data_IF_116377955090
#
_entry.id   IF_116377955090
#
_cell.length_a   1.000
_cell.length_b   1.000
_cell.length_c   1.000
_cell.angle_alpha   90.00
_cell.angle_beta   90.00
_cell.angle_gamma   90.00
#
_symmetry.space_group_name_H-M   'P 1'
#
loop_
_entity.id
_entity.type
_entity.pdbx_description
1 polymer ?
#
# COMPACT_ATOMS: atom_id res chain seq x y z
N UNK A 1 29.80 33.60 15.14
CA UNK A 1 29.07 32.63 14.39
C UNK A 1 27.69 31.93 15.25
N UNK A 2 26.52 31.59 13.97
CA UNK A 2 25.69 31.17 14.85
C UNK A 2 25.85 29.93 15.40
N UNK A 3 25.19 29.24 16.53
CA UNK A 3 25.13 27.83 16.74
C UNK A 3 24.70 27.12 15.43
N UNK A 4 25.62 25.75 15.32
CA UNK A 4 24.78 24.98 14.52
C UNK A 4 23.26 24.56 14.65
N UNK A 5 22.56 25.13 13.71
CA UNK A 5 20.90 23.98 13.28
C UNK A 5 21.38 22.51 13.63
N UNK A 6 20.78 22.05 15.00
CA UNK A 6 20.65 20.72 15.19
C UNK A 6 19.40 20.07 13.92
N UNK A 7 20.24 19.37 12.85
CA UNK A 7 19.03 18.53 12.03
C UNK A 7 18.44 17.60 12.95
N UNK A 8 17.13 17.45 12.76
CA UNK A 8 16.51 16.15 13.49
C UNK A 8 16.67 14.96 12.90
N UNK A 9 17.26 14.23 13.04
CA UNK A 9 17.05 12.61 12.51
C UNK A 9 16.10 12.08 11.13
N UNK A 10 16.31 11.81 9.92
CA UNK A 10 15.14 11.60 8.97
C UNK A 10 14.46 10.61 9.46
N UNK A 11 13.12 10.41 10.15
CA UNK A 11 12.63 9.23 10.02
C UNK A 11 12.87 8.05 8.85
N UNK A 12 13.07 6.67 9.30
CA UNK A 12 12.78 6.08 7.64
C UNK A 12 11.87 5.70 8.11
N UNK A 13 11.04 5.74 8.60
CA UNK A 13 9.54 4.45 8.45
C UNK A 13 8.40 5.07 6.89
N UNK A 14 8.84 6.39 6.73
CA UNK A 14 7.78 6.79 5.24
C UNK A 14 8.49 5.87 4.17
N UNK A 15 9.29 5.85 4.10
CA UNK A 15 10.46 4.71 3.17
C UNK A 15 10.62 3.48 3.01
N UNK A 16 10.12 2.52 4.16
CA UNK A 16 9.93 1.26 4.56
C UNK A 16 7.95 1.40 4.04
N UNK A 17 7.42 2.39 4.25
CA UNK A 17 6.19 2.13 3.99
C UNK A 17 5.69 2.25 2.21
N UNK A 18 6.58 3.45 1.80
CA UNK A 18 6.67 2.81 0.23
C UNK A 18 6.78 1.93 -0.41
N UNK A 19 8.47 1.41 0.59
CA UNK A 19 8.87 0.03 -0.09
C UNK A 19 7.56 -1.12 0.15
N UNK A 20 6.83 -1.13 0.87
CA UNK A 20 5.62 -1.88 1.27
C UNK A 20 4.93 -1.82 0.73
N UNK A 21 4.53 -0.42 -0.04
CA UNK A 21 3.46 -0.04 -0.89
C UNK A 21 4.06 -0.70 -2.40
N UNK A 22 5.12 -0.51 -2.41
CA UNK A 22 5.42 -1.35 -4.00
C UNK A 22 5.39 -2.57 -3.94
N UNK A 23 5.71 -3.21 -2.88
CA UNK A 23 5.42 -4.59 -2.81
C UNK A 23 3.71 -4.99 -2.77
N UNK A 24 3.23 -4.48 -2.68
CA UNK A 24 1.56 -4.46 -2.61
C UNK A 24 1.43 -4.27 -4.41
N UNK A 25 1.47 -3.47 -4.51
CA UNK A 25 1.03 -2.66 -5.82
C UNK A 25 1.71 -4.50 -6.83
N UNK A 26 2.78 -4.92 -6.64
CA UNK A 26 3.00 -6.07 -7.23
C UNK A 26 2.40 -7.54 -7.01
N UNK A 27 1.80 -7.36 -6.13
CA UNK A 27 0.59 -8.97 -5.76
C UNK A 27 -0.23 -8.06 -5.97
N UNK A 28 -0.84 -6.77 -6.28
CA UNK A 28 -2.15 -6.31 -7.17
C UNK A 28 -1.99 -6.76 -8.45
N UNK A 29 -0.70 -6.23 -8.81
CA UNK A 29 -0.56 -6.66 -10.39
C UNK A 29 -0.62 -7.91 -10.98
N UNK A 30 0.04 -8.68 -10.11
CA UNK A 30 0.13 -10.39 -10.17
C UNK A 30 -0.56 -11.21 -10.56
N UNK A 31 -2.13 -10.83 -9.51
CA UNK A 31 -3.32 -10.97 -9.53
C UNK A 31 -3.92 -11.59 -10.14
N UNK A 32 -4.45 -11.11 -12.01
CA UNK A 32 -4.81 -11.72 -13.02
C UNK A 32 -4.36 -12.67 -13.13
N UNK A 33 -3.10 -12.99 -13.29
CA UNK A 33 -1.99 -14.35 -13.87
C UNK A 33 -2.25 -15.36 -13.32
N UNK A 34 -2.65 -15.20 -11.51
CA UNK A 34 -2.75 -16.34 -10.79
C UNK A 34 -3.93 -16.71 -10.61
N UNK A 35 -5.10 -15.76 -10.46
CA UNK A 35 -6.43 -15.82 -10.52
C UNK A 35 -7.33 -15.32 -11.09
N UNK A 36 -8.12 -16.37 -11.36
CA UNK A 36 -9.26 -15.16 -12.45
C UNK A 36 -10.66 -14.53 -12.33
N UNK A 37 -9.76 -13.89 -11.45
CA UNK A 37 -10.60 -12.51 -11.03
C UNK A 37 -11.19 -11.40 -11.79
N UNK A 38 -12.42 -11.25 -11.85
CA UNK A 38 -12.38 -10.37 -12.80
C UNK A 38 -12.31 -9.09 -12.71
N UNK A 39 -11.51 -8.09 -13.99
CA UNK A 39 -10.69 -6.94 -14.53
C UNK A 39 -11.44 -5.72 -13.05
N UNK A 40 -12.55 -5.93 -13.20
CA UNK A 40 -12.74 -4.72 -12.46
C UNK A 40 -12.84 -4.75 -10.67
N UNK A 41 -12.62 -5.82 -10.24
CA UNK A 41 -11.99 -6.09 -8.96
C UNK A 41 -10.49 -5.87 -8.44
N UNK A 42 -9.66 -6.05 -10.20
CA UNK A 42 -8.44 -5.43 -10.29
C UNK A 42 -8.33 -4.17 -9.92
N UNK A 43 -9.54 -3.42 -10.81
CA UNK A 43 -9.14 -1.84 -10.79
C UNK A 43 -9.84 -1.49 -9.92
N UNK A 44 -10.00 -1.90 -9.05
CA UNK A 44 -10.74 -1.29 -7.59
C UNK A 44 -9.76 -1.52 -6.54
N UNK A 45 -8.56 -2.40 -7.04
CA UNK A 45 -7.91 -2.43 -5.86
C UNK A 45 -6.46 -1.62 -6.15
N UNK A 46 -6.51 -1.76 -7.62
CA UNK A 46 -5.53 -0.13 -7.65
C UNK A 46 -5.89 1.28 -7.12
N UNK A 47 -7.12 1.27 -7.54
CA UNK A 47 -7.85 2.68 -6.64
C UNK A 47 -7.52 2.44 -5.20
N UNK A 48 -7.94 1.98 -4.51
CA UNK A 48 -7.60 1.55 -3.26
C UNK A 48 -5.99 1.77 -2.90
N UNK A 49 -5.38 1.09 -3.79
CA UNK A 49 -3.40 1.39 -3.63
C UNK A 49 -3.35 2.97 -3.95
N UNK A 50 -3.58 3.66 -4.81
CA UNK A 50 -3.89 4.91 -5.41
C UNK A 50 -3.96 5.79 -4.64
N UNK A 51 -5.28 5.09 -4.05
CA UNK A 51 -5.36 6.08 -2.33
C UNK A 51 -4.23 6.28 -0.92
N UNK A 52 -4.09 5.12 -0.94
CA UNK A 52 -3.06 4.51 0.42
C UNK A 52 -1.71 5.66 -0.62
N UNK A 53 -1.35 5.85 -1.93
CA UNK A 53 -0.14 6.10 -2.18
C UNK A 53 -0.32 6.97 -1.88
N UNK A 54 -1.58 8.69 -2.39
CA UNK A 54 -1.85 9.42 -1.92
C UNK A 54 -1.50 9.81 -0.34
N UNK A 55 -2.23 9.15 0.20
CA UNK A 55 -1.76 9.55 1.76
C UNK A 55 -0.53 9.51 2.41
N UNK A 56 0.11 8.73 1.81
CA UNK A 56 1.61 8.15 2.02
C UNK A 56 2.46 9.01 1.61
N UNK A 57 2.34 9.83 0.28
CA UNK A 57 3.20 11.36 0.06
C UNK A 57 2.55 12.25 0.94
N UNK A 58 1.11 12.19 1.46
CA UNK A 58 0.69 13.75 2.04
C UNK A 58 1.08 13.37 3.54
N UNK A 59 1.27 12.00 4.08
CA UNK A 59 2.08 11.97 5.49
C UNK A 59 3.40 11.70 5.62
N UNK A 60 4.15 11.90 4.51
CA UNK A 60 5.60 11.39 4.28
C UNK A 60 6.24 12.12 5.47
N UNK A 61 5.81 13.43 5.64
CA UNK A 61 6.51 14.01 6.89
C UNK A 61 5.73 14.49 8.21
N UNK A 62 4.20 14.75 7.62
CA UNK A 62 3.52 14.82 8.82
C UNK A 62 3.11 13.88 9.76
N UNK A 63 3.38 12.47 9.32
CA UNK A 63 2.66 11.12 9.82
C UNK A 63 3.52 9.83 9.93
N UNK A 64 4.91 10.09 9.82
CA UNK A 64 5.72 8.98 8.91
C UNK A 64 5.83 7.52 9.41
N UNK A 65 5.46 7.62 10.70
CA UNK A 65 5.14 6.02 11.25
C UNK A 65 3.84 5.34 10.98
N UNK A 66 2.45 6.18 10.44
CA UNK A 66 1.47 5.78 9.83
C UNK A 66 1.38 5.29 8.82
N UNK A 67 2.60 6.08 7.79
CA UNK A 67 2.63 5.73 6.33
C UNK A 67 3.65 3.96 6.18
N UNK A 68 4.21 3.89 7.16
CA UNK A 68 4.51 2.39 7.28
C UNK A 68 3.08 1.22 7.71
N UNK A 69 1.91 1.79 8.08
CA UNK A 69 0.79 0.85 8.18
C UNK A 69 0.01 0.85 6.84
N UNK A 70 0.29 1.84 6.25
CA UNK A 70 -0.76 1.70 4.72
C UNK A 70 -0.73 0.59 3.57
N UNK A 71 0.95 0.13 3.57
CA UNK A 71 0.79 -0.99 2.70
C UNK A 71 0.20 -2.46 3.74
N UNK A 72 0.36 -2.43 4.98
CA UNK A 72 -0.35 -3.55 5.59
C UNK A 72 -1.82 -3.81 5.73
N UNK A 73 -2.42 -2.46 5.35
CA UNK A 73 -3.50 -2.04 5.59
C UNK A 73 -4.01 -2.86 3.75
N UNK A 74 -3.15 -2.15 2.98
CA UNK A 74 -3.84 -2.65 1.64
C UNK A 74 -3.89 -4.11 1.54
N UNK A 75 -2.70 -4.73 1.70
CA UNK A 75 -2.92 -6.09 2.00
C UNK A 75 -3.61 -6.60 2.28
N UNK A 76 -3.91 -6.49 3.82
CA UNK A 76 -5.18 -7.15 4.14
C UNK A 76 -6.66 -7.09 3.01
N UNK A 77 -6.79 -6.04 2.18
CA UNK A 77 -7.90 -5.89 1.74
C UNK A 77 -7.80 -6.22 0.47
N UNK A 78 -6.39 -6.58 -0.08
CA UNK A 78 -5.93 -7.53 -1.67
C UNK A 78 -6.32 -9.04 -0.61
N UNK A 79 -5.58 -9.56 0.44
CA UNK A 79 -6.16 -10.76 1.09
C UNK A 79 -7.88 -11.42 1.23
N UNK A 80 -8.54 -9.99 1.92
CA UNK A 80 -9.57 -10.65 1.88
C UNK A 80 -10.47 -10.08 0.75
N UNK A 81 -10.23 -9.93 -0.46
CA UNK A 81 -11.20 -9.50 -1.67
C UNK A 81 -10.74 -10.52 -2.09
N UNK A 82 -8.99 -11.11 -2.29
CA UNK A 82 -8.97 -12.31 -3.39
C UNK A 82 -9.43 -13.52 -2.60
N UNK A 83 -9.31 -13.68 -1.16
CA UNK A 83 -9.96 -15.07 -0.24
C UNK A 83 -11.58 -15.08 -0.25
N UNK A 84 -11.73 -13.62 -0.26
CA UNK A 84 -13.42 -13.86 -0.61
C UNK A 84 -14.09 -13.85 -1.91
N UNK A 85 -13.52 -13.78 -2.65
CA UNK A 85 -14.01 -13.55 -4.60
C UNK A 85 -14.15 -15.31 -4.35
N UNK A 86 -12.34 -15.87 -4.55
CA UNK A 86 -12.53 -17.32 -4.28
C UNK A 86 -13.57 -18.34 -3.86
N UNK A 87 -14.07 -17.75 -2.32
CA UNK A 87 -15.09 -18.06 -1.78
C UNK A 87 -16.10 -17.83 -2.04
N UNK A 88 -16.89 -16.72 -2.22
CA UNK A 88 -17.93 -16.76 -2.51
C UNK A 88 -18.66 -15.71 -3.86
N UNK A 89 -17.53 -16.20 -4.55
CA UNK A 89 -17.53 -15.41 -6.15
C UNK A 89 -17.01 -16.28 -7.28
N UNK A 90 -17.14 -17.69 -6.84
CA UNK A 90 -16.33 -18.89 -7.97
C UNK A 90 -15.11 -18.15 -8.51
N UNK A 91 -14.20 -17.33 -8.02
CA UNK A 91 -12.63 -16.44 -8.37
C UNK A 91 -11.85 -17.75 -8.72
N UNK A 92 -11.59 -18.86 -9.81
CA UNK A 92 -11.04 -19.87 -10.07
C UNK A 92 -9.61 -19.53 -10.62
#
# INVERSE_FOLDING_TARGET
MPPPTVREPLSPWPFAGLVGLACVAFLIGATPLVVGAPWWAVVLLVLVWLGALGLAIAWFTTRPRAVALLPAVVALVWVATVVGGARFLDWA
#
